data_IF_951078441850
#
_entry.id   IF_951078441850
#
_cell.length_a   1.000
_cell.length_b   1.000
_cell.length_c   1.000
_cell.angle_alpha   90.00
_cell.angle_beta   90.00
_cell.angle_gamma   90.00
#
_symmetry.space_group_name_H-M   'P 1'
#
loop_
_entity.id
_entity.type
_entity.pdbx_description
1 polymer ?
#
# COMPACT_ATOMS: atom_id res chain seq x y z
N UNK A 1 -5.07 -9.45 -23.18
CA UNK A 1 -3.52 -9.89 -23.48
C UNK A 1 -3.03 -9.51 -22.17
N UNK A 2 -1.72 -9.76 -21.38
CA UNK A 2 -1.58 -9.47 -20.08
C UNK A 2 0.03 -8.84 -20.59
N UNK A 3 0.77 -7.80 -20.42
CA UNK A 3 1.93 -7.30 -20.85
C UNK A 3 2.33 -6.22 -19.37
N UNK A 4 3.84 -6.55 -19.45
CA UNK A 4 4.50 -6.11 -18.14
C UNK A 4 4.94 -4.25 -18.70
N UNK A 5 4.85 -3.63 -17.97
CA UNK A 5 5.08 -2.06 -18.23
C UNK A 5 5.26 -1.51 -17.03
N UNK A 6 6.31 -0.48 -16.90
CA UNK A 6 6.86 -0.04 -16.05
C UNK A 6 5.81 0.82 -15.12
N UNK A 7 5.83 1.37 -13.93
CA UNK A 7 4.84 1.56 -12.80
C UNK A 7 5.27 2.50 -11.44
N UNK A 8 4.85 3.00 -10.98
CA UNK A 8 5.57 3.57 -9.48
C UNK A 8 4.42 2.75 -8.83
N UNK A 9 5.20 2.60 -7.65
CA UNK A 9 5.09 1.25 -6.31
C UNK A 9 5.59 1.71 -4.94
N UNK A 10 4.12 1.73 -3.92
CA UNK A 10 4.65 2.07 -2.31
C UNK A 10 5.58 0.57 -2.03
N UNK A 11 6.22 0.15 -1.40
CA UNK A 11 6.57 -0.95 -0.89
C UNK A 11 6.30 -1.44 0.74
N UNK A 12 4.94 -2.47 0.64
CA UNK A 12 4.62 -2.71 1.57
C UNK A 12 5.65 -3.29 2.71
N UNK A 13 6.69 -4.34 2.47
CA UNK A 13 7.74 -4.68 2.99
C UNK A 13 9.10 -4.06 3.33
N UNK A 14 9.46 -2.78 2.77
CA UNK A 14 10.21 -2.13 3.08
C UNK A 14 10.59 -1.68 4.47
N UNK A 15 11.47 -2.39 5.06
CA UNK A 15 12.58 -1.59 6.26
C UNK A 15 12.57 -0.14 6.20
N UNK A 16 11.76 0.64 7.29
CA UNK A 16 11.86 2.00 7.10
C UNK A 16 12.76 2.76 7.64
N UNK A 17 13.71 2.02 8.23
CA UNK A 17 14.65 2.42 9.04
C UNK A 17 14.55 2.25 10.61
N UNK A 18 13.56 1.94 10.71
CA UNK A 18 13.92 1.14 12.26
C UNK A 18 13.00 -0.09 12.46
N UNK A 19 13.07 -0.82 12.12
CA UNK A 19 13.35 -2.13 11.58
C UNK A 19 11.55 -2.68 11.16
N UNK A 20 10.51 -1.46 11.01
CA UNK A 20 9.52 -1.50 10.84
C UNK A 20 9.11 -1.48 8.99
N UNK A 21 7.66 -2.04 9.00
CA UNK A 21 7.20 -1.86 7.52
C UNK A 21 6.14 -1.20 7.63
N UNK A 22 5.93 -0.64 6.17
CA UNK A 22 4.33 0.01 5.93
C UNK A 22 3.46 -1.30 5.99
N UNK A 23 3.36 -2.20 6.14
CA UNK A 23 2.63 -3.63 6.27
C UNK A 23 2.82 -3.63 8.23
N UNK A 24 3.76 -3.50 8.40
CA UNK A 24 3.60 -3.68 9.85
C UNK A 24 2.94 -2.78 11.25
N UNK A 25 3.60 -1.72 11.04
CA UNK A 25 2.86 -0.62 10.92
C UNK A 25 1.37 -0.60 10.65
N UNK A 26 1.05 -0.74 9.88
CA UNK A 26 -0.67 -0.98 9.27
C UNK A 26 -1.48 -1.77 10.21
N UNK A 27 -1.02 -3.14 10.17
CA UNK A 27 -1.34 -3.98 11.28
C UNK A 27 -1.72 -3.72 12.86
N UNK A 28 -0.05 -2.95 12.99
CA UNK A 28 -0.56 -2.27 14.38
C UNK A 28 -1.61 -1.76 14.78
N UNK A 29 -1.65 -0.42 13.94
CA UNK A 29 -3.16 0.61 13.52
C UNK A 29 -4.38 -0.33 13.71
N UNK A 30 -4.29 -1.30 12.91
CA UNK A 30 -5.71 -2.16 12.87
C UNK A 30 -5.76 -2.54 14.03
N UNK A 31 -4.96 -3.13 14.73
CA UNK A 31 -4.95 -3.87 16.45
C UNK A 31 -5.33 -2.53 16.95
N UNK A 32 -4.85 -1.51 17.05
CA UNK A 32 -4.93 -0.44 18.37
C UNK A 32 -6.36 -0.01 17.70
N UNK A 33 -7.36 0.25 16.64
CA UNK A 33 -8.71 0.65 16.40
C UNK A 33 -9.29 -0.50 16.85
N UNK A 34 -10.68 0.19 17.76
CA UNK A 34 -11.51 -0.01 17.88
C UNK A 34 -12.73 -0.47 16.76
N UNK A 35 -13.01 -1.45 16.37
CA UNK A 35 -13.92 -2.17 15.79
C UNK A 35 -15.35 -2.20 15.86
N UNK A 36 -16.54 -1.84 15.35
CA UNK A 36 -17.68 -2.28 15.22
C UNK A 36 -18.77 -2.66 14.41
N UNK A 37 -18.80 -3.73 13.69
CA UNK A 37 -19.28 -5.05 14.47
C UNK A 37 -17.44 -5.53 14.60
N UNK A 38 -16.65 -5.86 15.58
CA UNK A 38 -15.67 -6.56 15.62
C UNK A 38 -14.79 -7.12 14.86
N UNK A 39 -15.62 -8.13 13.92
CA UNK A 39 -15.30 -8.99 12.62
C UNK A 39 -15.06 -7.90 11.19
N UNK A 40 -14.78 -6.36 11.56
CA UNK A 40 -14.50 -5.76 10.41
C UNK A 40 -13.18 -5.80 10.72
N UNK A 41 -12.34 -5.83 11.70
CA UNK A 41 -11.27 -6.13 12.10
C UNK A 41 -10.69 -7.27 11.59
N UNK A 42 -11.28 -8.04 11.80
CA UNK A 42 -10.68 -9.72 11.23
C UNK A 42 -10.48 -9.43 9.48
N UNK A 43 -11.45 -8.99 9.02
CA UNK A 43 -11.81 -8.87 7.02
C UNK A 43 -10.80 -7.77 6.57
N UNK A 44 -10.26 -6.55 7.44
CA UNK A 44 -9.41 -5.62 6.93
C UNK A 44 -7.96 -6.05 7.20
N UNK A 45 -8.12 -6.95 8.39
CA UNK A 45 -6.60 -6.88 9.26
C UNK A 45 -6.09 -8.60 8.14
N UNK A 46 -6.74 -9.17 7.49
CA UNK A 46 -6.48 -9.92 6.31
C UNK A 46 -6.06 -9.27 5.29
N UNK A 47 -6.89 -8.72 4.81
CA UNK A 47 -6.41 -8.17 3.53
C UNK A 47 -5.02 -7.00 3.79
N UNK A 48 -4.56 -6.69 4.45
CA UNK A 48 -3.08 -6.22 4.88
C UNK A 48 -1.97 -7.16 5.17
N UNK A 49 -2.65 -8.39 5.44
CA UNK A 49 -1.61 -9.05 5.84
C UNK A 49 -0.89 -9.48 4.37
N UNK A 50 -1.84 -10.25 3.42
CA UNK A 50 -1.32 -10.60 2.03
C UNK A 50 -1.43 -9.55 0.86
N UNK A 51 -1.56 -8.03 1.17
CA UNK A 51 -1.68 -6.97 -0.01
C UNK A 51 -0.03 -6.92 -0.18
N UNK A 52 -0.22 -7.12 -1.86
CA UNK A 52 0.99 -6.42 -2.31
C UNK A 52 1.43 -5.65 -2.37
N UNK A 53 2.97 -5.00 -3.06
CA UNK A 53 2.95 -3.82 -3.19
C UNK A 53 1.53 -2.82 -3.99
N UNK A 54 2.51 -1.64 -3.74
CA UNK A 54 0.41 -0.59 -3.59
C UNK A 54 1.64 -0.04 -5.09
N UNK A 55 0.24 -0.28 -6.34
CA UNK A 55 0.46 0.47 -7.47
C UNK A 55 -0.11 1.66 -7.85
N UNK A 56 1.20 2.89 -7.52
CA UNK A 56 -0.02 4.31 -7.45
C UNK A 56 -0.25 4.97 -8.74
N UNK A 57 0.68 4.40 -9.55
CA UNK A 57 0.63 4.99 -11.01
C UNK A 57 -0.50 4.61 -12.00
N UNK A 58 -0.86 5.45 -12.73
CA UNK A 58 -1.97 5.33 -13.57
C UNK A 58 -1.67 5.81 -14.96
N UNK A 59 -1.77 5.46 -16.11
CA UNK A 59 -1.57 6.18 -17.69
C UNK A 59 -2.71 6.81 -17.69
N UNK A 60 -2.77 8.08 -17.15
CA UNK A 60 -4.71 8.46 -17.38
C UNK A 60 -4.24 10.32 -17.56
N UNK A 61 -5.07 10.88 -18.08
CA UNK A 61 -4.47 12.59 -18.42
C UNK A 61 -5.44 13.20 -17.15
N UNK A 62 -6.68 12.42 -16.35
CA UNK A 62 -7.41 13.23 -15.68
C UNK A 62 -6.84 12.57 -14.11
N UNK A 63 -6.91 13.51 -12.98
CA UNK A 63 -6.31 13.27 -11.76
C UNK A 63 -5.30 13.93 -11.21
N UNK A 64 -4.96 13.89 -9.87
CA UNK A 64 -3.71 14.26 -9.37
C UNK A 64 -1.99 14.04 -10.36
N UNK A 65 -1.33 14.73 -11.18
CA UNK A 65 -0.55 14.26 -11.32
C UNK A 65 0.91 13.70 -10.10
N UNK A 66 1.85 12.51 -10.50
CA UNK A 66 3.11 12.33 -9.36
C UNK A 66 3.91 13.52 -9.67
N UNK A 67 4.19 14.29 -8.61
CA UNK A 67 5.14 15.12 -8.53
C UNK A 67 7.01 14.94 -8.89
N UNK A 68 7.07 14.14 -10.05
CA UNK A 68 8.26 13.96 -9.99
C UNK A 68 8.84 14.19 -11.44
N UNK A 69 9.61 15.01 -11.34
CA UNK A 69 10.72 15.17 -12.44
C UNK A 69 11.89 13.65 -12.78
N UNK A 70 12.50 13.47 -13.70
CA UNK A 70 13.89 12.25 -13.84
C UNK A 70 14.30 13.06 -15.32
N UNK A 71 15.40 13.35 -15.21
CA UNK A 71 16.50 13.37 -15.87
C UNK A 71 16.75 11.74 -16.77
N UNK A 72 16.21 11.84 -17.69
CA UNK A 72 15.99 10.13 -18.47
C UNK A 72 16.80 10.12 -19.35
#
# INVERSE_FOLDING_TARGET
IFRNTPQWFVYMDKDLGDGTTLRSRALKAIDDTRFVPAAGQNRIRAMIEERPDWVLSRQRAWGVPIAVFADV
#
